data_IF_410820513071
#
_entry.id   IF_410820513071
#
_cell.length_a   1.000
_cell.length_b   1.000
_cell.length_c   1.000
_cell.angle_alpha   90.00
_cell.angle_beta   90.00
_cell.angle_gamma   90.00
#
_symmetry.space_group_name_H-M   'P 1'
#
loop_
_entity.id
_entity.type
_entity.pdbx_description
1 polymer ?
#
# COMPACT_ATOMS: atom_id res chain seq x y z
N UNK A 1 19.70 -2.26 18.78
CA UNK A 1 19.79 -1.26 18.55
C UNK A 1 17.96 -0.57 18.01
N UNK A 2 17.10 -1.75 18.29
CA UNK A 2 16.02 -0.86 17.80
C UNK A 2 15.10 -0.42 18.85
N UNK A 3 15.54 -0.52 20.07
CA UNK A 3 14.83 0.00 21.71
C UNK A 3 15.06 1.37 21.25
N UNK A 4 15.72 1.95 20.45
CA UNK A 4 15.68 3.78 20.89
C UNK A 4 14.30 4.11 19.46
N UNK A 5 13.92 3.53 18.74
CA UNK A 5 12.71 3.68 18.26
C UNK A 5 11.75 3.35 18.80
N UNK A 6 11.31 2.26 19.77
CA UNK A 6 10.27 1.60 20.69
C UNK A 6 10.83 2.99 21.75
N UNK A 7 11.10 3.24 22.19
CA UNK A 7 11.46 3.96 23.55
C UNK A 7 10.40 5.68 22.85
N UNK A 8 11.48 6.24 22.26
CA UNK A 8 10.78 7.13 21.05
C UNK A 8 9.20 6.85 20.81
N UNK A 9 8.79 6.31 20.40
CA UNK A 9 7.50 5.49 20.37
C UNK A 9 6.82 5.59 21.70
N UNK A 10 6.81 5.30 22.63
CA UNK A 10 6.56 4.80 23.80
C UNK A 10 6.24 6.36 24.74
N UNK A 11 7.52 7.20 24.58
CA UNK A 11 7.15 8.46 24.89
C UNK A 11 6.08 9.42 24.44
N UNK A 12 6.09 9.01 22.95
CA UNK A 12 5.31 9.75 22.46
C UNK A 12 3.69 9.05 22.91
N UNK A 13 3.00 8.22 23.25
CA UNK A 13 2.43 7.16 23.52
C UNK A 13 1.88 8.01 24.50
N UNK A 14 2.95 8.09 25.60
CA UNK A 14 3.11 8.32 26.91
C UNK A 14 1.91 9.91 27.01
N UNK A 15 2.60 10.29 26.32
CA UNK A 15 2.37 12.03 26.02
C UNK A 15 0.84 12.22 25.95
N UNK A 16 0.70 11.46 24.07
CA UNK A 16 -0.56 11.60 24.37
C UNK A 16 -2.15 10.78 24.79
N UNK A 17 -1.17 9.56 25.75
CA UNK A 17 -2.48 9.31 26.78
C UNK A 17 -2.35 9.76 27.84
N UNK A 18 -1.90 10.80 28.03
CA UNK A 18 -1.73 12.28 29.21
C UNK A 18 -3.04 12.95 29.13
N UNK A 19 -3.31 12.72 27.69
CA UNK A 19 -4.34 14.08 27.20
C UNK A 19 -5.73 13.01 26.80
N UNK A 20 -5.41 11.59 26.06
CA UNK A 20 -6.34 11.23 25.48
C UNK A 20 -6.79 9.83 26.40
N UNK A 21 -6.31 10.06 28.13
CA UNK A 21 -7.04 9.09 29.02
C UNK A 21 -6.91 7.93 28.22
N UNK A 22 -7.22 7.35 27.41
CA UNK A 22 -7.95 6.06 26.73
C UNK A 22 -6.40 5.42 25.98
N UNK A 23 -6.16 4.28 25.46
CA UNK A 23 -4.82 4.44 25.04
C UNK A 23 -5.06 3.67 23.70
N UNK A 24 -6.30 2.73 23.38
CA UNK A 24 -6.72 2.78 21.80
C UNK A 24 -6.98 4.38 21.39
N UNK A 25 -7.53 5.12 22.25
CA UNK A 25 -7.43 6.68 21.27
C UNK A 25 -6.58 7.36 21.36
N UNK A 26 -5.39 6.61 21.95
CA UNK A 26 -3.95 7.43 22.06
C UNK A 26 -3.70 6.69 20.55
N UNK A 27 -3.33 5.63 20.62
CA UNK A 27 -3.21 4.77 19.11
C UNK A 27 -3.35 5.61 17.84
N UNK A 28 -4.96 6.00 17.77
CA UNK A 28 -5.52 6.97 16.93
C UNK A 28 -5.09 8.09 16.59
N UNK A 29 -4.93 9.20 17.67
CA UNK A 29 -4.31 10.09 17.45
C UNK A 29 -2.70 10.44 16.73
N UNK A 30 -2.16 9.45 17.47
CA UNK A 30 -1.08 8.89 16.97
C UNK A 30 -0.90 8.59 15.37
N UNK A 31 -2.06 7.45 15.22
CA UNK A 31 -1.84 7.25 13.59
C UNK A 31 -2.10 8.49 12.94
N UNK A 32 -3.17 9.63 13.48
CA UNK A 32 -3.37 10.69 12.52
C UNK A 32 -2.19 11.87 12.52
N UNK A 33 -1.48 11.79 13.32
CA UNK A 33 -0.56 12.26 13.48
C UNK A 33 0.38 12.21 12.62
N UNK A 34 0.79 10.57 12.23
CA UNK A 34 2.35 10.45 11.57
C UNK A 34 1.63 10.58 10.14
N UNK A 35 -0.05 10.31 9.79
CA UNK A 35 -0.70 10.17 8.92
C UNK A 35 -0.72 11.63 7.95
N UNK A 36 -0.73 12.50 8.77
CA UNK A 36 -0.40 13.88 8.52
C UNK A 36 0.33 14.07 7.91
N UNK A 37 1.78 13.72 9.19
CA UNK A 37 2.86 14.51 8.66
C UNK A 37 3.38 13.28 7.28
N UNK A 38 2.90 12.15 7.15
CA UNK A 38 3.81 11.36 5.81
C UNK A 38 2.49 12.19 4.60
N UNK A 39 1.36 12.48 4.83
CA UNK A 39 0.86 13.34 3.57
C UNK A 39 1.60 13.62 2.69
N UNK A 40 2.48 14.75 2.25
CA UNK A 40 3.10 15.10 1.65
C UNK A 40 4.61 14.34 0.87
N UNK A 41 4.49 13.18 1.61
CA UNK A 41 5.79 12.71 1.34
C UNK A 41 4.80 11.35 0.57
N UNK A 42 4.17 11.54 0.97
CA UNK A 42 3.43 9.88 -0.16
C UNK A 42 2.69 10.45 -1.16
N UNK A 43 2.16 11.73 -1.19
CA UNK A 43 1.78 12.48 -2.49
C UNK A 43 2.73 12.03 -3.42
N UNK A 44 3.42 12.23 -3.63
CA UNK A 44 5.07 12.00 -4.28
C UNK A 44 5.18 10.47 -4.77
N UNK A 45 4.97 9.78 -3.77
CA UNK A 45 4.92 8.29 -4.14
C UNK A 45 3.45 8.28 -5.18
N UNK A 46 2.50 8.32 -4.60
CA UNK A 46 0.94 8.62 -5.24
C UNK A 46 1.14 9.12 -6.81
N UNK A 47 1.98 10.35 -7.24
CA UNK A 47 2.02 10.36 -8.38
C UNK A 47 3.00 10.02 -9.18
N UNK A 48 3.94 9.14 -8.61
CA UNK A 48 4.88 8.28 -9.52
C UNK A 48 3.83 6.99 -9.52
N UNK A 49 3.13 6.57 -9.22
CA UNK A 49 1.79 5.05 -9.02
C UNK A 49 0.86 5.58 -10.05
N UNK A 50 0.45 6.76 -9.83
CA UNK A 50 -0.62 7.25 -10.74
C UNK A 50 -0.02 7.20 -12.49
N UNK A 51 1.25 7.59 -12.90
CA UNK A 51 2.04 7.82 -14.06
C UNK A 51 1.96 6.27 -14.03
N UNK A 52 2.35 5.45 -13.50
CA UNK A 52 2.44 4.17 -14.12
C UNK A 52 1.35 3.29 -13.98
N UNK A 53 -0.29 3.51 -13.53
CA UNK A 53 -0.93 3.22 -14.15
C UNK A 53 -1.10 3.69 -15.50
N UNK A 54 -1.18 4.81 -16.20
CA UNK A 54 -1.67 5.53 -17.29
C UNK A 54 -0.70 4.90 -18.02
N UNK A 55 1.01 4.51 -17.64
CA UNK A 55 1.82 3.89 -18.89
C UNK A 55 1.56 2.49 -19.13
N UNK A 56 0.91 1.43 -18.33
CA UNK A 56 0.75 0.30 -18.09
C UNK A 56 0.30 -0.37 -18.97
N UNK A 57 -0.70 0.33 -19.76
CA UNK A 57 -1.10 -0.39 -21.27
C UNK A 57 0.17 -0.72 -22.11
N UNK A 58 1.28 0.27 -22.22
CA UNK A 58 2.07 0.40 -23.19
C UNK A 58 3.17 -0.59 -22.53
N UNK A 59 3.53 -0.43 -20.92
CA UNK A 59 4.17 -2.02 -20.51
C UNK A 59 3.67 -3.04 -21.05
N UNK A 60 2.55 -3.37 -21.15
CA UNK A 60 1.81 -4.93 -21.46
C UNK A 60 2.33 -5.26 -23.01
N UNK A 61 2.23 -4.15 -23.57
CA UNK A 61 2.18 -4.20 -25.51
C UNK A 61 3.86 -4.71 -25.32
N UNK A 62 4.65 -4.04 -24.53
CA UNK A 62 6.29 -3.73 -24.92
C UNK A 62 6.64 -5.31 -24.06
N UNK A 63 5.57 -5.53 -23.03
CA UNK A 63 5.76 -7.46 -22.19
C UNK A 63 5.62 -8.52 -23.63
N UNK A 64 4.25 -8.58 -23.69
CA UNK A 64 3.41 -9.13 -24.93
C UNK A 64 4.47 -9.63 -26.54
N UNK A 65 5.27 -8.11 -26.66
CA UNK A 65 5.86 -8.11 -27.96
C UNK A 65 7.28 -8.84 -27.72
N UNK A 66 8.16 -8.89 -26.85
CA UNK A 66 9.56 -9.44 -26.45
C UNK A 66 9.01 -10.54 -25.25
N UNK A 67 7.92 -11.23 -25.32
CA UNK A 67 7.77 -12.08 -24.47
C UNK A 67 8.78 -13.37 -24.99
N UNK A 68 9.00 -13.23 -26.35
CA UNK A 68 9.78 -14.72 -26.47
C UNK A 68 11.47 -14.69 -25.87
N UNK A 69 11.82 -13.20 -26.24
CA UNK A 69 13.01 -13.01 -25.84
C UNK A 69 13.17 -12.15 -24.13
N UNK A 70 13.41 -12.70 -23.25
CA UNK A 70 13.37 -12.57 -22.44
C UNK A 70 14.74 -11.41 -21.65
N UNK A 71 15.82 -11.29 -22.25
CA UNK A 71 16.82 -10.46 -22.05
C UNK A 71 16.60 -9.03 -22.75
N UNK A 72 15.99 -9.09 -24.11
CA UNK A 72 15.55 -7.86 -24.62
C UNK A 72 14.11 -7.25 -24.11
N UNK A 73 13.26 -8.16 -23.42
CA UNK A 73 12.16 -7.80 -23.03
C UNK A 73 12.87 -6.31 -21.82
N UNK A 74 14.10 -7.42 -20.87
CA UNK A 74 14.26 -6.53 -20.00
C UNK A 74 15.20 -5.00 -20.11
N UNK A 75 15.66 -5.16 -20.86
CA UNK A 75 16.46 -3.99 -21.97
C UNK A 75 15.35 -3.07 -22.10
N UNK A 76 14.57 -3.02 -23.12
CA UNK A 76 13.31 -2.32 -23.62
C UNK A 76 12.77 -2.21 -21.91
N UNK A 77 12.38 -2.91 -21.28
CA UNK A 77 11.80 -2.41 -20.46
C UNK A 77 11.92 -1.65 -19.29
N UNK A 78 14.09 -1.37 -19.39
CA UNK A 78 14.44 -0.44 -18.90
C UNK A 78 14.37 0.63 -19.08
N UNK A 79 15.15 0.67 -20.28
CA UNK A 79 14.76 2.02 -21.66
C UNK A 79 13.59 2.66 -20.97
N UNK A 80 12.37 1.70 -21.62
CA UNK A 80 11.01 2.24 -21.34
C UNK A 80 10.64 3.23 -19.59
N UNK A 81 11.57 2.84 -19.02
CA UNK A 81 11.16 3.04 -17.31
C UNK A 81 12.29 4.40 -17.45
N UNK A 82 13.50 4.41 -18.09
CA UNK A 82 14.67 5.76 -17.81
C UNK A 82 13.91 6.74 -18.88
N UNK A 83 13.34 6.49 -20.03
CA UNK A 83 13.21 7.65 -20.95
C UNK A 83 11.59 8.21 -20.33
N UNK A 84 10.48 7.25 -19.24
CA UNK A 84 9.48 8.16 -19.02
C UNK A 84 9.60 8.69 -17.26
N UNK A 85 11.22 8.44 -16.78
CA UNK A 85 11.83 9.07 -15.66
C UNK A 85 10.84 8.57 -14.35
N UNK A 86 10.42 7.04 -14.93
CA UNK A 86 10.02 6.10 -13.83
C UNK A 86 10.89 5.46 -13.25
N UNK A 87 10.55 5.53 -11.85
CA UNK A 87 11.23 4.66 -10.48
C UNK A 87 10.23 4.02 -10.05
N UNK A 88 9.92 2.26 -10.41
CA UNK A 88 9.34 1.32 -10.22
C UNK A 88 9.33 1.14 -8.78
N UNK A 89 10.27 1.56 -7.57
CA UNK A 89 10.59 1.43 -6.28
C UNK A 89 9.71 2.39 -5.60
N UNK A 90 9.54 3.78 -6.18
CA UNK A 90 8.33 4.55 -5.61
C UNK A 90 7.20 4.64 -5.03
N UNK A 91 6.57 3.50 -5.91
CA UNK A 91 5.32 2.71 -4.74
C UNK A 91 5.66 2.08 -3.90
N UNK A 92 6.80 1.28 -3.26
CA UNK A 92 6.90 0.78 -2.28
C UNK A 92 7.22 1.11 -0.94
N UNK A 93 7.71 3.02 -1.20
CA UNK A 93 8.08 4.12 -0.14
C UNK A 93 6.99 3.93 1.07
N UNK A 94 6.01 3.61 1.28
CA UNK A 94 5.10 4.15 2.01
C UNK A 94 5.25 2.81 2.99
N UNK A 95 5.62 1.71 2.52
CA UNK A 95 5.80 0.22 3.14
C UNK A 95 6.99 0.47 3.94
N UNK A 96 8.17 0.80 3.42
CA UNK A 96 9.28 0.93 4.47
C UNK A 96 9.20 1.89 5.49
N UNK A 97 8.36 3.01 4.92
CA UNK A 97 7.95 4.17 6.17
C UNK A 97 7.31 3.39 7.63
N UNK A 98 6.12 2.73 6.98
CA UNK A 98 5.28 1.99 7.82
C UNK A 98 6.01 0.38 8.57
N UNK A 99 7.42 0.15 8.18
CA UNK A 99 7.43 -1.10 8.72
C UNK A 99 8.09 -1.01 10.27
N UNK A 100 9.27 0.47 10.41
CA UNK A 100 9.37 0.35 11.97
C UNK A 100 8.18 0.68 12.68
N UNK A 101 7.69 1.73 12.53
CA UNK A 101 6.53 2.43 13.38
C UNK A 101 5.65 1.02 13.60
N UNK A 102 5.57 0.06 13.07
CA UNK A 102 4.53 -1.04 13.03
C UNK A 102 5.18 -2.10 13.66
N UNK A 103 6.27 -2.39 13.91
CA UNK A 103 7.29 -3.25 14.66
C UNK A 103 7.40 -2.46 16.10
N UNK A 104 7.77 -1.54 16.30
CA UNK A 104 7.97 -1.03 17.50
C UNK A 104 6.35 -0.81 17.97
N UNK A 105 5.53 -0.48 17.59
CA UNK A 105 3.60 -0.77 18.34
C UNK A 105 3.42 -2.10 18.61
N UNK A 106 3.92 -3.70 17.43
CA UNK A 106 3.75 -4.53 18.23
C UNK A 106 4.51 -5.43 19.31
N UNK A 107 6.01 -4.81 19.75
CA UNK A 107 7.05 -4.99 20.56
C UNK A 107 6.74 -4.46 21.39
N UNK A 108 6.05 -2.97 21.64
CA UNK A 108 5.16 -2.20 22.79
C UNK A 108 4.44 -3.21 23.57
N UNK A 109 3.35 -3.61 22.60
CA UNK A 109 1.87 -4.23 23.09
C UNK A 109 2.29 -5.93 23.22
N UNK A 110 3.97 -6.54 22.78
CA UNK A 110 3.62 -8.14 22.62
C UNK A 110 4.77 -7.59 24.58
N UNK A 111 5.60 -6.83 24.84
CA UNK A 111 6.60 -7.10 25.41
C UNK A 111 5.96 -5.81 26.82
N UNK A 112 4.50 -5.63 26.50
CA UNK A 112 3.88 -4.35 27.82
C UNK A 112 4.69 -4.68 29.31
N UNK A 113 5.21 -5.35 30.14
CA UNK A 113 5.57 -5.71 31.46
C UNK A 113 6.50 -4.39 31.45
N UNK A 114 7.52 -5.04 30.16
CA UNK A 114 8.89 -4.37 30.20
C UNK A 114 8.96 -3.12 29.79
N UNK A 115 8.27 -2.55 28.77
CA UNK A 115 7.90 -1.20 28.50
C UNK A 115 6.86 0.05 29.20
N UNK A 116 6.29 -1.08 30.27
CA UNK A 116 5.01 -0.19 31.39
C UNK A 116 5.33 -0.80 32.96
N UNK A 117 6.33 -1.08 33.28
CA UNK A 117 6.41 -1.72 34.79
C UNK A 117 5.29 -1.43 35.74
N UNK A 118 5.30 0.14 35.90
CA UNK A 118 4.36 0.51 36.56
C UNK A 118 3.14 0.87 36.58
N UNK A 119 2.25 0.01 35.52
CA UNK A 119 1.37 0.66 34.86
C UNK A 119 0.09 0.05 35.36
N UNK A 120 -0.52 0.26 36.39
CA UNK A 120 -1.62 -0.58 37.13
C UNK A 120 -3.17 0.10 36.35
N UNK A 121 -3.41 -0.94 35.68
CA UNK A 121 -4.60 -0.28 34.52
C UNK A 121 -4.77 -1.31 33.46
N UNK A 122 -5.88 -1.74 32.57
CA UNK A 122 -5.80 -2.22 31.68
C UNK A 122 -5.38 -1.16 30.35
N UNK A 123 -4.88 -1.66 29.12
CA UNK A 123 -4.44 -1.18 28.23
C UNK A 123 -5.81 -1.81 27.23
N UNK A 124 -6.71 -0.57 27.20
CA UNK A 124 -7.84 -0.82 26.56
C UNK A 124 -8.46 0.36 25.81
N UNK A 125 -8.87 0.16 25.01
CA UNK A 125 -10.27 0.96 24.13
C UNK A 125 -11.57 1.00 24.35
N UNK A 126 -11.66 2.28 25.36
CA UNK A 126 -12.82 2.17 26.40
C UNK A 126 -13.74 0.70 26.38
N UNK A 127 -14.98 0.37 26.49
CA UNK A 127 -15.27 -0.77 26.41
C UNK A 127 -15.52 -1.52 25.44
N UNK A 128 -14.69 -1.16 24.18
CA UNK A 128 -14.75 -1.76 23.25
C UNK A 128 -13.82 -2.99 22.99
N UNK A 129 -12.82 -2.45 22.73
CA UNK A 129 -11.47 -3.37 22.78
C UNK A 129 -10.94 -3.79 24.55
N UNK A 130 -11.25 -4.49 25.48
CA UNK A 130 -10.92 -4.82 26.79
C UNK A 130 -9.67 -5.24 26.88
N UNK A 131 -8.82 -5.38 26.42
CA UNK A 131 -7.66 -5.58 26.04
C UNK A 131 -7.05 -5.32 25.03
N UNK A 132 -5.81 -4.27 24.01
CA UNK A 132 -5.35 -4.10 23.27
C UNK A 132 -3.93 -5.24 23.19
N UNK A 133 -3.43 -5.61 24.06
CA UNK A 133 -2.45 -6.59 23.91
C UNK A 133 -3.17 -7.71 23.40
N UNK A 134 -4.30 -8.31 24.00
CA UNK A 134 -5.01 -9.70 23.43
C UNK A 134 -4.95 -9.61 21.73
N UNK A 135 -4.69 -11.40 21.31
CA UNK A 135 -4.93 -11.34 19.98
C UNK A 135 -6.56 -12.00 19.97
N UNK A 136 -7.22 -11.95 18.79
CA UNK A 136 -7.97 -12.74 18.58
C UNK A 136 -8.16 -14.07 18.68
N UNK A 137 -6.90 -14.96 18.46
CA UNK A 137 -6.48 -16.38 18.94
C UNK A 137 -6.44 -16.80 20.56
N UNK A 138 -5.88 -15.54 21.34
CA UNK A 138 -6.02 -16.02 22.44
C UNK A 138 -7.43 -15.20 22.97
N UNK A 139 -7.60 -14.56 23.03
CA UNK A 139 -9.47 -13.98 23.09
C UNK A 139 -10.55 -15.55 22.96
N UNK A 140 -10.10 -16.21 21.84
CA UNK A 140 -11.02 -17.48 21.27
C UNK A 140 -10.83 -18.45 22.58
N UNK A 141 -9.52 -18.41 23.32
CA UNK A 141 -9.70 -19.43 24.53
C UNK A 141 -10.41 -19.36 25.65
N UNK A 142 -11.09 -17.56 25.59
CA UNK A 142 -12.05 -17.57 26.97
C UNK A 142 -13.09 -17.48 26.71
N UNK A 143 -13.45 -18.16 24.96
CA UNK A 143 -14.89 -18.10 24.56
C UNK A 143 -14.70 -17.05 23.16
N UNK A 144 -15.95 -17.49 22.82
CA UNK A 144 -16.57 -16.66 21.42
C UNK A 144 -17.02 -15.28 21.87
N UNK A 145 -17.69 -15.23 23.10
CA UNK A 145 -18.05 -14.18 23.62
C UNK A 145 -17.42 -12.81 23.45
N UNK A 146 -16.31 -13.43 24.46
CA UNK A 146 -15.06 -12.53 25.04
C UNK A 146 -14.26 -12.45 23.25
N UNK A 147 -14.64 -13.60 22.72
CA UNK A 147 -13.37 -12.93 21.18
C UNK A 147 -13.96 -12.19 19.93
N UNK A 148 -15.49 -11.78 20.57
CA UNK A 148 -16.30 -11.17 19.28
C UNK A 148 -15.75 -9.74 18.97
N UNK A 149 -15.29 -8.57 20.43
CA UNK A 149 -15.02 -7.59 19.20
C UNK A 149 -13.59 -7.51 19.10
N UNK A 150 -12.87 -8.25 19.15
CA UNK A 150 -11.53 -8.93 18.30
C UNK A 150 -11.61 -9.24 16.98
N UNK A 151 -12.63 -10.28 17.04
CA UNK A 151 -13.09 -10.95 15.55
C UNK A 151 -13.73 -9.64 14.38
N UNK A 152 -14.28 -8.80 15.06
CA UNK A 152 -14.89 -7.34 14.63
C UNK A 152 -14.17 -6.46 13.92
N UNK A 153 -12.68 -6.43 14.94
CA UNK A 153 -11.66 -5.70 14.20
C UNK A 153 -10.80 -6.17 13.42
N UNK A 154 -10.64 -7.40 13.07
CA UNK A 154 -10.15 -8.05 12.46
C UNK A 154 -11.18 -8.37 11.21
N UNK A 155 -11.87 -8.46 11.10
CA UNK A 155 -12.89 -8.79 9.98
C UNK A 155 -12.88 -6.63 9.23
N UNK A 156 -13.03 -6.19 10.15
CA UNK A 156 -13.06 -4.51 9.58
C UNK A 156 -11.78 -4.47 9.07
N UNK A 157 -10.19 -4.70 9.04
CA UNK A 157 -9.23 -4.98 8.93
C UNK A 157 -9.20 -5.29 7.16
N UNK A 158 -9.36 -6.83 7.23
CA UNK A 158 -9.65 -7.15 5.95
C UNK A 158 -10.92 -6.59 5.11
N UNK A 159 -11.69 -6.43 5.15
CA UNK A 159 -12.57 -5.24 4.35
C UNK A 159 -12.37 -3.79 4.29
N UNK A 160 -11.34 -3.31 4.72
CA UNK A 160 -10.74 -1.94 4.63
C UNK A 160 -9.70 -1.99 3.93
N UNK A 161 -8.87 -3.26 4.18
CA UNK A 161 -7.58 -3.74 3.11
C UNK A 161 -7.92 -4.05 1.84
N UNK A 162 -9.31 -4.36 1.58
CA UNK A 162 -9.76 -4.63 -0.21
C UNK A 162 -10.28 -3.49 -0.70
N UNK A 163 -11.01 -2.54 0.21
CA UNK A 163 -11.50 -1.36 -0.30
C UNK A 163 -10.49 -0.70 -1.72
N UNK A 164 -9.49 -0.43 -1.12
CA UNK A 164 -7.76 0.06 -2.09
C UNK A 164 -7.96 -0.61 -3.38
N UNK A 165 -7.83 -1.58 -3.20
CA UNK A 165 -7.27 -2.88 -4.21
C UNK A 165 -8.63 -2.80 -5.42
N UNK A 166 -9.95 -3.06 -4.60
CA UNK A 166 -10.56 -2.86 -5.43
C UNK A 166 -10.72 -1.51 -6.46
N UNK A 167 -10.65 -0.45 -5.74
CA UNK A 167 -10.54 0.76 -6.09
C UNK A 167 -9.51 0.56 -7.47
N UNK A 168 -8.33 0.58 -7.41
CA UNK A 168 -7.64 0.44 -8.46
C UNK A 168 -7.88 -0.82 -9.21
N UNK A 169 -7.83 -1.86 -9.39
CA UNK A 169 -8.49 -2.61 -10.11
C UNK A 169 -9.80 -2.32 -11.28
N UNK A 170 -10.09 -0.84 -10.73
CA UNK A 170 -11.88 -0.65 -11.69
C UNK A 170 -10.83 0.50 -12.86
N UNK A 171 -9.46 0.67 -12.78
CA UNK A 171 -9.08 1.45 -13.28
C UNK A 171 -8.07 0.52 -14.65
N UNK A 172 -7.95 -0.64 -14.59
CA UNK A 172 -7.78 -1.55 -15.41
C UNK A 172 -8.62 -2.25 -16.25
N UNK A 173 -8.01 -3.14 -17.22
CA UNK A 173 -9.47 -3.97 -17.94
C UNK A 173 -8.66 -5.01 -18.64
N UNK A 174 -9.39 -6.17 -19.29
CA UNK A 174 -8.94 -7.35 -19.06
C UNK A 174 -7.91 -8.29 -18.04
N UNK A 175 -7.05 -9.44 -18.46
CA UNK A 175 -6.89 -9.76 -17.59
C UNK A 175 -5.84 -9.15 -16.34
N UNK A 176 -5.02 -8.08 -16.55
CA UNK A 176 -4.66 -7.50 -15.19
C UNK A 176 -5.83 -6.88 -14.37
N UNK A 177 -7.02 -6.60 -14.81
CA UNK A 177 -7.38 -6.04 -13.32
C UNK A 177 -8.30 -7.64 -12.81
N UNK A 178 -7.90 -8.93 -13.87
CA UNK A 178 -8.52 -9.68 -12.93
C UNK A 178 -7.28 -10.00 -11.67
N UNK A 179 -6.06 -10.09 -12.35
CA UNK A 179 -4.96 -10.45 -11.68
C UNK A 179 -4.25 -9.55 -10.26
N UNK A 180 -5.26 -8.16 -10.58
CA UNK A 180 -5.00 -7.74 -9.74
C UNK A 180 -6.08 -7.79 -8.54
N UNK A 181 -7.13 -8.18 -8.98
CA UNK A 181 -8.48 -8.51 -7.83
C UNK A 181 -8.08 -9.76 -7.02
N UNK A 182 -7.87 -10.97 -8.28
CA UNK A 182 -7.00 -12.27 -7.34
C UNK A 182 -6.13 -11.82 -5.97
N UNK A 183 -5.11 -11.17 -6.69
CA UNK A 183 -3.74 -10.98 -5.58
C UNK A 183 -4.35 -10.17 -4.51
N UNK A 184 -5.41 -8.71 -4.41
CA UNK A 184 -6.52 -8.48 -3.51
C UNK A 184 -6.74 -9.01 -2.79
N UNK A 185 -7.44 -9.78 -3.35
CA UNK A 185 -8.35 -11.59 -2.48
C UNK A 185 -7.55 -12.21 -1.89
N UNK A 186 -6.58 -12.84 -2.59
CA UNK A 186 -5.64 -13.50 -1.57
C UNK A 186 -4.53 -12.61 -0.68
N UNK A 187 -4.16 -11.61 -0.56
CA UNK A 187 -3.82 -10.60 0.29
C UNK A 187 -4.78 -10.35 1.36
N UNK A 188 -5.89 -10.53 1.29
CA UNK A 188 -6.79 -10.18 2.33
C UNK A 188 -6.96 -11.35 3.37
N UNK A 189 -7.00 -12.34 2.55
CA UNK A 189 -6.80 -13.94 3.56
C UNK A 189 -6.01 -13.95 3.74
N UNK A 190 -4.88 -14.02 3.62
CA UNK A 190 -3.43 -14.17 3.81
C UNK A 190 -3.34 -13.16 5.19
N UNK A 191 -3.73 -11.42 5.15
CA UNK A 191 -4.31 -10.62 6.55
C UNK A 191 -5.28 -11.20 7.41
N UNK A 192 -6.23 -11.93 6.91
CA UNK A 192 -6.75 -12.34 8.03
C UNK A 192 -5.71 -13.84 8.81
N UNK A 193 -4.96 -14.34 8.49
CA UNK A 193 -4.37 -15.45 9.21
C UNK A 193 -3.11 -14.86 9.81
N UNK A 194 -2.74 -13.82 9.30
CA UNK A 194 -1.93 -13.31 10.06
C UNK A 194 -2.54 -12.56 11.55
N UNK A 195 -3.08 -11.61 11.03
CA UNK A 195 -4.35 -10.70 11.90
C UNK A 195 -4.55 -11.47 13.11
N UNK A 196 -5.13 -12.92 12.81
CA UNK A 196 -5.49 -13.82 13.63
C UNK A 196 -4.72 -13.37 15.04
N UNK A 197 -3.08 -13.95 14.90
CA UNK A 197 -2.07 -13.66 16.23
C UNK A 197 -1.91 -12.55 16.46
N UNK A 198 -1.97 -11.31 15.96
CA UNK A 198 -1.83 -9.67 16.42
C UNK A 198 -2.86 -9.58 17.25
N UNK A 199 -1.83 -8.39 17.97
CA UNK A 199 -2.24 -7.87 19.49
C UNK A 199 -3.81 -6.98 18.53
N UNK A 200 -4.34 -6.47 19.44
CA UNK A 200 -5.76 -6.15 19.30
C UNK A 200 -5.84 -4.32 18.49
N UNK A 201 -4.39 -3.99 19.61
CA UNK A 201 -3.67 -2.60 19.34
C UNK A 201 -2.68 -2.18 18.17
N UNK A 202 -2.61 -3.45 17.46
CA UNK A 202 -2.14 -3.68 16.13
C UNK A 202 -3.47 -3.54 15.24
N UNK A 203 -4.32 -4.21 15.55
CA UNK A 203 -5.52 -4.56 14.47
C UNK A 203 -5.80 -2.85 14.28
N UNK A 204 -6.29 -2.32 15.99
CA UNK A 204 -7.00 -0.57 15.52
C UNK A 204 -5.80 0.62 14.86
N UNK A 205 -4.64 -0.12 14.99
CA UNK A 205 -3.67 0.97 14.25
C UNK A 205 -3.75 0.59 12.97
N UNK A 206 -4.36 -0.35 12.59
CA UNK A 206 -4.05 -0.82 11.00
C UNK A 206 -5.55 -0.25 10.30
N UNK A 207 -6.79 -0.91 10.99
CA UNK A 207 -7.73 -0.27 10.99
C UNK A 207 -8.01 1.08 10.48
N UNK A 208 -7.51 2.16 11.70
CA UNK A 208 -7.42 3.53 11.63
C UNK A 208 -6.56 4.04 9.98
N UNK A 209 -5.16 3.57 9.97
CA UNK A 209 -4.33 3.46 8.80
C UNK A 209 -5.26 3.80 7.80
N UNK A 210 -5.45 1.96 7.44
CA UNK A 210 -6.12 1.45 6.45
C UNK A 210 -7.59 2.45 5.65
N UNK A 211 -8.09 2.60 6.86
CA UNK A 211 -9.96 3.68 6.71
C UNK A 211 -8.89 5.27 6.24
N UNK A 212 -7.69 5.88 7.11
CA UNK A 212 -7.02 7.23 6.54
C UNK A 212 -6.88 6.82 4.64
N UNK A 213 -6.13 5.91 4.48
CA UNK A 213 -5.89 4.91 3.11
C UNK A 213 -7.06 5.18 1.93
N UNK A 214 -8.42 4.82 2.77
CA UNK A 214 -9.67 4.95 1.53
C UNK A 214 -10.10 6.26 1.34
N UNK A 215 -9.81 7.04 2.56
CA UNK A 215 -10.06 8.50 2.37
C UNK A 215 -9.26 8.81 1.13
N UNK A 216 -7.83 8.69 1.80
CA UNK A 216 -7.00 9.52 0.72
C UNK A 216 -6.74 8.99 -0.66
N UNK A 217 -7.27 7.64 -1.03
CA UNK A 217 -7.61 6.90 -2.24
C UNK A 217 -8.50 7.49 -2.85
N UNK A 218 -9.69 7.42 -2.24
CA UNK A 218 -11.39 8.47 -2.85
C UNK A 218 -11.20 9.87 -3.17
N UNK A 219 -10.39 10.82 -2.23
CA UNK A 219 -10.51 12.17 -2.71
C UNK A 219 -9.34 13.17 -2.99
N UNK A 220 -8.08 12.03 -2.98
CA UNK A 220 -6.56 12.82 -3.23
C UNK A 220 -6.24 11.97 -4.48
N UNK A 221 -6.04 10.69 -4.55
CA UNK A 221 -5.08 9.57 -5.37
C UNK A 221 -6.11 9.18 -7.00
N UNK A 222 -7.90 9.60 -6.44
CA UNK A 222 -8.04 9.08 -7.71
C UNK A 222 -8.12 10.54 -8.36
N UNK A 223 -8.29 11.80 -7.66
CA UNK A 223 -7.76 12.95 -8.57
C UNK A 223 -6.39 13.33 -9.62
N UNK A 224 -5.24 12.70 -8.78
CA UNK A 224 -4.61 12.68 -9.31
C UNK A 224 -4.49 11.92 -10.54
N UNK A 225 -4.63 10.37 -10.37
CA UNK A 225 -4.54 9.46 -11.49
C UNK A 225 -5.43 10.21 -12.71
N UNK A 226 -6.69 10.78 -12.53
CA UNK A 226 -7.49 11.09 -13.08
C UNK A 226 -6.52 12.27 -14.09
N UNK A 227 -6.42 13.06 -13.59
CA UNK A 227 -5.44 14.26 -14.38
C UNK A 227 -4.40 13.85 -15.17
N UNK A 228 -3.48 13.00 -14.09
CA UNK A 228 -2.19 11.76 -14.81
C UNK A 228 -3.13 11.42 -16.25
N UNK A 229 -4.15 10.79 -16.34
CA UNK A 229 -4.54 9.84 -17.94
C UNK A 229 -4.70 11.42 -18.34
N UNK A 230 -5.36 12.54 -18.13
CA UNK A 230 -5.94 13.47 -19.06
C UNK A 230 -5.10 14.35 -19.57
N UNK A 231 -3.84 14.59 -19.22
CA UNK A 231 -2.33 14.78 -19.31
C UNK A 231 -1.50 13.78 -20.29
N UNK A 232 -1.89 12.42 -20.20
CA UNK A 232 -1.17 11.46 -21.24
C UNK A 232 -1.92 11.56 -22.82
N UNK A 233 -3.33 11.77 -22.37
CA UNK A 233 -4.52 11.68 -23.61
C UNK A 233 -3.94 12.93 -24.03
N UNK A 234 -3.58 14.08 -23.82
CA UNK A 234 -3.30 15.24 -24.52
C UNK A 234 -2.14 14.89 -25.14
N UNK A 235 -0.98 14.30 -24.26
CA UNK A 235 0.55 14.41 -24.56
C UNK A 235 0.42 13.49 -26.07
N UNK A 236 -0.31 12.48 -26.06
CA UNK A 236 -0.63 11.19 -27.41
C UNK A 236 -1.20 11.77 -28.48
N UNK A 237 -2.58 12.93 -28.44
CA UNK A 237 -2.96 13.82 -29.12
C UNK A 237 -2.10 14.26 -29.74
N UNK A 238 -1.46 15.13 -29.31
CA UNK A 238 -0.39 16.05 -30.07
C UNK A 238 0.98 15.89 -30.07
N UNK A 239 1.45 14.74 -29.93
CA UNK A 239 2.35 13.74 -30.45
C UNK A 239 2.70 13.89 -32.35
N UNK A 240 3.74 14.10 -32.74
CA UNK A 240 3.92 13.47 -34.10
C UNK A 240 3.46 12.12 -34.44
N UNK A 241 2.65 11.97 -35.39
CA UNK A 241 1.88 10.81 -35.93
C UNK A 241 3.89 10.28 -35.85
N UNK A 242 4.10 8.83 -35.93
CA UNK A 242 5.30 8.54 -36.44
C UNK A 242 4.91 7.68 -37.59
N UNK A 243 5.35 8.30 -38.85
CA UNK A 243 5.05 7.86 -40.04
C UNK A 243 6.12 6.52 -40.21
N UNK A 244 5.22 5.86 -39.95
CA UNK A 244 6.56 4.28 -40.21
C UNK A 244 7.02 3.67 -41.47
N UNK A 245 8.35 4.75 -41.78
CA UNK A 245 8.72 4.68 -43.22
C UNK A 245 9.65 3.10 -43.11
N UNK A 246 8.33 1.95 -43.67
CA UNK A 246 8.59 1.16 -44.26
C UNK A 246 9.51 1.46 -45.26
N UNK A 247 10.91 1.35 -45.28
CA UNK A 247 12.01 1.50 -46.26
C UNK A 247 12.27 0.59 -47.22
N UNK A 248 11.54 0.28 -48.12
CA UNK A 248 11.34 -0.38 -49.26
C UNK A 248 12.76 -1.00 -49.97
N UNK A 249 13.40 -1.62 -49.89
CA UNK A 249 14.65 -2.50 -50.18
C UNK A 249 14.84 -1.95 -51.92
N UNK A 250 15.39 -1.10 -52.37
CA UNK A 250 15.84 -1.00 -53.43
C UNK A 250 16.07 -2.16 -54.16
N UNK A 251 15.15 -2.70 -55.40
CA UNK A 251 15.41 -4.15 -56.01
C UNK A 251 17.14 -3.88 -56.53
N UNK A 252 17.86 -4.55 -56.46
CA UNK A 252 19.23 -4.53 -57.20
C UNK A 252 19.58 -4.37 -58.51
N UNK A 253 20.01 -3.40 -59.46
CA UNK A 253 19.95 -2.86 -60.89
C UNK A 253 20.23 -4.38 -61.65
N UNK A 254 19.74 -4.38 -62.47
CA UNK A 254 20.47 -5.78 -63.33
C UNK A 254 21.73 -5.65 -64.13
N UNK A 255 22.41 -6.36 -64.07
CA UNK A 255 24.35 -5.93 -64.24
C UNK A 255 24.18 -6.01 -65.89
N UNK A 256 24.02 -5.06 -66.64
CA UNK A 256 24.08 -4.89 -68.30
C UNK A 256 25.33 -5.72 -68.14
N UNK A 257 25.02 -7.27 -69.23
CA UNK A 257 25.88 -7.53 -69.94
C UNK A 257 26.25 -6.98 -71.00
N UNK A 258 27.52 -6.84 -71.04
CA UNK A 258 28.01 -6.90 -72.47
C UNK A 258 28.56 -7.43 -72.89
#
# INVERSE_FOLDING_TARGET
>A
MWDWIVNILLEILKVIQGFAVDWGLSIIILVIIVRLLLTPLLLKSTKATARMQVLQPKLMELQERYADDPQRQAEELQKFYSENKFNPFGGCLPLFIQMPLLLALFTLLRDQPHYFPNHEGSFAFFDILPSLTTSPATAMADGFTAALPYIIALVLFSVLTLIPQLYMSRNQTGAQAQSMRTMGVVMTIMMLFVGWGLPAGVLLYYDVSTLWQVIQQIFVTQKIIDKAKAEEEERLANAPMEVNVVRRERKPRPHKKN
#
